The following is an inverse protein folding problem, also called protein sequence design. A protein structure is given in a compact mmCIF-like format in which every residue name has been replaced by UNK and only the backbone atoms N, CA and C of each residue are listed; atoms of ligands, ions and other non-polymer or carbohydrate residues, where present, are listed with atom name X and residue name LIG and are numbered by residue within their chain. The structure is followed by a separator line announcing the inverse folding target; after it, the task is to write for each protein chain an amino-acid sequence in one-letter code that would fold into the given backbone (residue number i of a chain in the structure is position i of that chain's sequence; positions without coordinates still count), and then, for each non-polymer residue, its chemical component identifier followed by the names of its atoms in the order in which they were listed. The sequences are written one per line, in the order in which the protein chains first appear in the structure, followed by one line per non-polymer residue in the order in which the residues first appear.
data_IF_844482244558
#
_entry.id   IF_844482244558
#
_cell.length_a   1.000
_cell.length_b   1.000
_cell.length_c   1.000
_cell.angle_alpha   90.00
_cell.angle_beta   90.00
_cell.angle_gamma   90.00
#
_symmetry.space_group_name_H-M   'P 1'
#
loop_
_entity.id
_entity.type
_entity.pdbx_description
1 polymer ?
#
# COMPACT_ATOMS: atom_id res chain seq x y z
N UNK A 1 37.83 49.57 14.47
CA UNK A 1 36.40 49.21 14.81
C UNK A 1 36.08 48.94 14.14
N UNK A 2 36.22 49.04 12.54
CA UNK A 2 35.87 48.10 11.47
C UNK A 2 36.33 46.97 11.29
N UNK A 3 37.66 46.71 11.73
CA UNK A 3 38.34 45.42 11.30
C UNK A 3 38.11 44.41 12.72
N UNK A 4 37.62 44.95 13.40
CA UNK A 4 36.59 44.01 14.77
C UNK A 4 34.93 43.75 14.40
N UNK A 5 34.32 44.17 13.63
CA UNK A 5 33.05 44.23 13.10
C UNK A 5 33.39 43.33 12.03
N UNK A 6 33.70 43.28 11.44
CA UNK A 6 34.31 42.16 10.30
C UNK A 6 34.91 40.69 10.53
N UNK A 7 35.34 40.92 11.62
CA UNK A 7 36.23 39.83 11.88
C UNK A 7 34.42 38.67 13.25
N UNK A 8 34.26 39.63 13.23
CA UNK A 8 32.73 38.92 14.13
C UNK A 8 32.02 38.54 12.79
N UNK A 9 31.43 39.47 12.10
CA UNK A 9 30.63 38.54 11.03
C UNK A 9 31.01 37.52 10.28
N UNK A 10 32.42 37.59 9.85
CA UNK A 10 32.81 36.40 9.43
C UNK A 10 32.44 35.00 10.39
N UNK A 11 33.05 35.46 11.83
CA UNK A 11 32.90 34.42 12.75
C UNK A 11 31.12 33.72 12.89
N UNK A 12 30.57 34.56 12.75
CA UNK A 12 29.24 34.75 12.94
C UNK A 12 28.42 33.37 11.25
N UNK A 13 29.00 34.68 10.36
CA UNK A 13 28.75 33.09 9.23
C UNK A 13 29.06 31.98 9.41
N UNK A 14 30.42 31.59 9.50
CA UNK A 14 30.68 30.31 9.86
C UNK A 14 30.02 29.51 10.70
N UNK A 15 30.02 29.77 12.08
CA UNK A 15 28.89 29.48 13.10
C UNK A 15 28.07 28.75 12.54
N UNK A 16 27.08 29.78 11.68
CA UNK A 16 25.83 29.69 11.26
C UNK A 16 25.76 28.30 9.99
N UNK A 17 27.00 28.27 9.20
CA UNK A 17 27.25 27.80 8.51
C UNK A 17 27.27 26.23 8.65
N UNK A 18 28.29 26.39 9.54
CA UNK A 18 28.46 24.50 10.39
C UNK A 18 27.75 24.22 11.14
N UNK A 19 26.43 24.99 11.52
CA UNK A 19 25.63 24.70 12.39
C UNK A 19 24.80 24.43 11.53
N UNK A 20 24.29 24.93 10.33
CA UNK A 20 23.39 23.87 9.16
C UNK A 20 23.68 22.81 8.70
N UNK A 21 24.82 23.08 8.61
CA UNK A 21 25.48 21.88 8.01
C UNK A 21 25.78 20.48 9.00
N UNK A 22 25.73 20.33 10.39
CA UNK A 22 25.46 19.35 11.24
C UNK A 22 24.07 19.24 11.69
N UNK A 23 23.25 20.42 11.78
CA UNK A 23 21.61 19.91 11.69
C UNK A 23 21.53 18.80 10.28
N UNK A 24 21.39 19.74 9.46
CA UNK A 24 20.88 18.72 8.26
C UNK A 24 21.74 17.41 7.80
N UNK A 25 22.97 17.21 8.66
CA UNK A 25 23.64 16.31 8.00
C UNK A 25 23.58 14.87 9.19
N UNK A 26 23.15 15.62 10.46
CA UNK A 26 22.61 14.44 11.35
C UNK A 26 21.46 13.81 11.24
N UNK A 27 20.33 14.53 10.31
CA UNK A 27 19.13 14.27 10.28
C UNK A 27 19.25 13.43 8.88
N UNK A 28 20.22 13.68 8.08
CA UNK A 28 20.32 12.95 6.77
C UNK A 28 20.81 11.24 7.42
N UNK A 29 21.41 11.28 8.41
CA UNK A 29 22.14 10.20 9.01
C UNK A 29 20.70 9.75 9.79
N UNK A 30 20.38 10.22 10.54
CA UNK A 30 19.28 9.55 11.67
C UNK A 30 18.36 8.72 10.38
N UNK A 31 17.45 9.49 9.34
CA UNK A 31 16.46 8.88 8.35
C UNK A 31 17.29 7.33 7.89
N UNK A 32 18.49 7.86 7.12
CA UNK A 32 19.18 6.60 7.16
C UNK A 32 19.44 5.44 7.53
N UNK A 33 19.68 6.04 9.10
CA UNK A 33 19.68 4.74 10.24
C UNK A 33 18.20 4.14 10.38
N UNK A 34 17.55 4.65 10.03
CA UNK A 34 15.72 4.08 9.94
C UNK A 34 15.92 2.80 9.16
N UNK A 35 15.96 3.16 8.33
CA UNK A 35 16.06 1.83 7.23
C UNK A 35 17.45 1.32 7.06
N UNK A 36 18.85 1.07 7.18
CA UNK A 36 19.75 0.60 7.22
C UNK A 36 20.82 1.18 8.60
N UNK A 37 21.46 -0.06 8.76
CA UNK A 37 21.38 -1.56 8.27
C UNK A 37 20.51 -2.64 8.53
N UNK A 38 19.97 -3.68 7.45
CA UNK A 38 19.11 -4.26 7.49
C UNK A 38 19.27 -5.56 8.43
N UNK A 39 20.66 -6.00 8.52
CA UNK A 39 20.69 -7.04 9.73
C UNK A 39 21.41 -6.38 11.06
N UNK A 40 21.50 -6.88 12.10
CA UNK A 40 21.81 -6.22 13.17
C UNK A 40 23.53 -6.38 12.55
N UNK A 41 23.93 -5.28 12.91
CA UNK A 41 25.66 -5.04 13.40
C UNK A 41 26.19 -4.37 14.70
N UNK A 42 27.32 -5.12 15.31
CA UNK A 42 27.79 -5.05 16.99
C UNK A 42 28.45 -3.82 16.27
N UNK A 43 28.17 -2.59 17.14
CA UNK A 43 29.39 -1.49 16.82
C UNK A 43 29.77 -1.50 18.61
N UNK A 44 30.83 -1.57 18.77
CA UNK A 44 32.15 -1.63 20.06
C UNK A 44 30.82 -2.30 21.42
N UNK A 45 30.06 -1.54 21.63
CA UNK A 45 29.53 -2.00 23.07
C UNK A 45 27.50 -2.29 22.87
N UNK A 46 27.43 -1.43 21.63
CA UNK A 46 25.49 -1.34 20.91
C UNK A 46 25.63 -2.14 19.57
N UNK A 47 24.62 -2.87 19.68
CA UNK A 47 23.65 -3.04 18.54
C UNK A 47 22.78 -2.56 17.75
N UNK A 48 23.43 -2.28 16.16
CA UNK A 48 22.93 -1.01 15.57
C UNK A 48 21.81 -2.06 14.67
N UNK A 49 20.67 -1.30 14.13
CA UNK A 49 20.11 -2.15 13.50
C UNK A 49 19.15 -1.08 12.88
N UNK A 50 18.74 -1.09 11.34
CA UNK A 50 17.63 -0.06 11.16
C UNK A 50 16.27 -0.41 11.66
N UNK A 51 15.18 0.69 12.53
CA UNK A 51 14.48 0.69 12.99
C UNK A 51 12.81 -0.03 11.99
N UNK A 52 12.87 0.09 11.05
CA UNK A 52 12.25 -0.24 9.74
C UNK A 52 12.72 -2.29 10.12
N UNK A 53 13.41 -2.12 9.59
CA UNK A 53 14.07 -3.91 9.46
C UNK A 53 13.82 -4.40 10.61
N UNK A 54 13.84 -4.21 11.85
CA UNK A 54 14.02 -4.76 13.43
C UNK A 54 12.41 -5.06 13.64
N UNK A 55 12.09 -4.02 13.19
CA UNK A 55 9.96 -3.89 13.47
C UNK A 55 9.02 -4.77 12.19
N UNK A 56 10.11 -5.24 10.82
CA UNK A 56 8.87 -5.99 9.90
C UNK A 56 7.56 -6.38 10.41
N UNK A 57 8.06 -7.79 11.00
CA UNK A 57 7.22 -8.64 11.04
C UNK A 57 5.47 -7.30 11.84
N UNK A 58 5.98 -6.87 12.88
CA UNK A 58 4.80 -6.11 13.41
C UNK A 58 4.21 -5.08 12.76
N UNK A 59 5.09 -4.44 11.66
CA UNK A 59 4.50 -3.22 10.63
C UNK A 59 3.62 -4.61 9.76
N UNK A 60 4.50 -5.45 9.34
CA UNK A 60 3.31 -5.93 8.38
C UNK A 60 2.04 -7.00 9.20
N UNK A 61 2.20 -7.36 10.51
CA UNK A 61 0.82 -7.61 11.30
C UNK A 61 -0.13 -6.41 11.05
N UNK A 62 0.54 -5.21 11.80
CA UNK A 62 -0.24 -3.77 12.11
C UNK A 62 -1.05 -3.35 10.44
N UNK A 63 -0.20 -3.61 9.55
CA UNK A 63 -0.89 -3.17 8.18
C UNK A 63 -1.84 -4.36 7.63
N UNK A 64 -1.72 -5.77 8.65
CA UNK A 64 -2.44 -6.65 7.53
C UNK A 64 -3.80 -6.38 8.19
N UNK A 65 -4.10 -6.08 9.67
CA UNK A 65 -4.98 -5.57 10.11
C UNK A 65 -5.86 -4.64 9.92
N UNK A 66 -5.17 -3.54 9.76
CA UNK A 66 -5.69 -2.43 9.23
C UNK A 66 -6.13 -2.12 8.01
N UNK A 67 -5.76 -3.19 6.78
CA UNK A 67 -6.51 -3.34 5.50
C UNK A 67 -7.66 -4.29 5.22
N UNK A 68 -7.80 -5.59 6.47
CA UNK A 68 -8.92 -6.03 6.71
C UNK A 68 -9.44 -5.72 7.25
N UNK A 69 -9.83 -4.40 8.36
CA UNK A 69 -10.81 -3.65 8.63
C UNK A 69 -11.14 -2.59 7.89
N UNK A 70 -10.42 -1.84 7.19
CA UNK A 70 -10.80 -0.68 6.45
C UNK A 70 -11.11 -0.68 4.97
N UNK A 71 -10.44 -1.66 3.96
CA UNK A 71 -10.30 -1.88 2.52
C UNK A 71 -10.74 -2.97 1.79
N UNK A 72 -10.78 -4.10 2.71
CA UNK A 72 -11.41 -5.60 2.04
C UNK A 72 -12.14 -6.23 3.07
N UNK A 73 -13.05 -5.37 3.83
CA UNK A 73 -14.17 -6.26 4.61
C UNK A 73 -15.38 -6.91 3.45
N UNK A 74 -15.33 -8.18 3.15
CA UNK A 74 -15.94 -8.66 2.18
C UNK A 74 -17.58 -8.03 2.02
N UNK A 75 -17.75 -7.52 3.06
CA UNK A 75 -19.04 -6.28 3.12
C UNK A 75 -18.74 -5.35 2.16
N UNK A 76 -17.70 -4.65 2.34
CA UNK A 76 -17.45 -3.63 1.56
C UNK A 76 -17.84 -3.39 -0.17
N UNK A 77 -17.26 -5.00 -0.63
CA UNK A 77 -16.90 -5.68 -2.01
C UNK A 77 -18.38 -5.98 -2.25
N UNK A 78 -19.36 -6.65 -1.38
CA UNK A 78 -20.04 -7.42 -1.17
C UNK A 78 -21.62 -5.68 -1.63
N UNK A 79 -21.06 -4.62 -0.59
CA UNK A 79 -22.43 -3.74 -0.82
C UNK A 79 -22.48 -3.10 -2.23
N UNK A 80 -20.83 -3.07 -2.85
CA UNK A 80 -20.38 -2.45 -4.16
C UNK A 80 -21.37 -3.95 -5.24
N UNK A 81 -20.62 -4.77 -4.86
CA UNK A 81 -21.78 -6.27 -6.05
C UNK A 81 -23.31 -6.24 -6.41
N UNK A 82 -23.85 -5.61 -4.90
CA UNK A 82 -25.12 -5.13 -4.86
C UNK A 82 -25.55 -4.46 -5.35
N UNK A 83 -25.06 -3.17 -5.36
CA UNK A 83 -25.35 -1.93 -5.94
C UNK A 83 -24.85 -1.94 -7.38
N UNK A 84 -23.59 -2.31 -8.25
CA UNK A 84 -23.32 -2.97 -8.93
C UNK A 84 -24.14 -3.30 -9.92
N UNK A 85 -24.26 -3.36 -11.47
CA UNK A 85 -25.00 -3.60 -12.45
C UNK A 85 -23.91 -4.67 -13.11
N UNK A 86 -23.04 -5.75 -11.90
CA UNK A 86 -22.15 -6.16 -12.07
C UNK A 86 -23.12 -7.79 -13.55
N UNK A 87 -24.18 -8.00 -12.58
CA UNK A 87 -24.94 -9.08 -12.96
C UNK A 87 -26.00 -8.43 -14.06
N UNK A 88 -25.08 -7.51 -15.38
CA UNK A 88 -26.17 -7.07 -16.25
C UNK A 88 -26.18 -7.88 -17.40
N UNK A 89 -27.17 -7.41 -18.24
CA UNK A 89 -28.24 -8.24 -19.13
C UNK A 89 -26.35 -8.83 -20.47
N UNK A 90 -25.60 -7.97 -20.46
CA UNK A 90 -24.50 -8.02 -21.40
C UNK A 90 -23.39 -9.38 -21.10
N UNK A 91 -23.23 -9.17 -19.48
CA UNK A 91 -22.07 -10.14 -19.29
C UNK A 91 -23.20 -11.70 -18.77
N UNK A 92 -24.63 -11.40 -19.00
CA UNK A 92 -25.31 -12.59 -19.05
C UNK A 92 -25.48 -13.22 -20.16
N UNK A 93 -25.39 -12.36 -20.98
CA UNK A 93 -25.91 -12.99 -22.80
C UNK A 93 -24.48 -13.83 -23.06
N UNK A 94 -22.95 -12.51 -22.92
CA UNK A 94 -22.22 -13.72 -23.12
C UNK A 94 -22.23 -14.61 -22.28
N UNK A 95 -21.98 -15.29 -21.17
CA UNK A 95 -21.89 -16.41 -20.17
C UNK A 95 -22.89 -17.49 -20.78
N UNK A 96 -24.32 -16.86 -20.99
CA UNK A 96 -25.22 -17.98 -21.74
C UNK A 96 -24.82 -18.58 -22.78
N UNK A 97 -24.31 -17.40 -24.24
CA UNK A 97 -24.31 -18.00 -25.07
C UNK A 97 -22.86 -19.01 -25.79
N UNK A 98 -22.07 -18.80 -24.77
CA UNK A 98 -20.69 -19.40 -24.23
C UNK A 98 -21.39 -20.72 -23.55
N UNK A 99 -21.95 -20.96 -22.50
CA UNK A 99 -22.20 -22.16 -22.05
C UNK A 99 -23.50 -22.79 -23.02
N UNK A 100 -24.61 -22.07 -23.34
CA UNK A 100 -25.15 -22.68 -23.81
C UNK A 100 -25.65 -22.98 -25.19
N UNK A 101 -25.27 -21.49 -25.95
CA UNK A 101 -24.90 -21.67 -26.95
C UNK A 101 -23.81 -22.10 -27.48
N UNK A 102 -22.57 -22.58 -27.00
CA UNK A 102 -21.92 -23.19 -27.61
C UNK A 102 -21.41 -24.60 -27.55
N UNK A 103 -21.03 -24.57 -25.77
CA UNK A 103 -20.93 -25.65 -24.90
C UNK A 103 -21.96 -26.91 -24.94
N UNK A 104 -23.60 -26.37 -24.98
CA UNK A 104 -24.56 -27.25 -24.97
C UNK A 104 -24.76 -28.01 -26.16
N UNK A 105 -24.50 -27.07 -27.20
CA UNK A 105 -24.57 -27.27 -28.80
C UNK A 105 -23.20 -28.52 -28.93
N UNK A 106 -22.09 -27.97 -28.71
CA UNK A 106 -21.22 -29.13 -29.07
C UNK A 106 -21.17 -30.13 -28.47
N UNK A 107 -21.51 -30.10 -27.14
CA UNK A 107 -21.60 -31.25 -26.36
C UNK A 107 -22.53 -32.44 -26.57
N UNK A 108 -24.00 -31.79 -26.63
CA UNK A 108 -24.80 -32.14 -27.52
C UNK A 108 -25.23 -32.95 -29.05
N UNK A 109 -24.75 -31.98 -29.60
CA UNK A 109 -24.72 -32.32 -30.91
C UNK A 109 -23.80 -33.43 -31.81
N UNK A 110 -22.62 -33.22 -30.60
CA UNK A 110 -21.18 -34.03 -31.21
C UNK A 110 -21.84 -35.38 -30.27
N UNK A 111 -22.77 -35.73 -29.24
CA UNK A 111 -22.26 -37.12 -28.95
C UNK A 111 -23.73 -37.64 -29.20
N UNK A 112 -24.82 -37.10 -29.81
CA UNK A 112 -26.24 -37.75 -29.76
C UNK A 112 -26.67 -37.28 -30.84
N UNK A 113 -26.34 -37.74 -32.26
CA UNK A 113 -27.39 -37.22 -33.37
C UNK A 113 -28.95 -37.16 -33.21
N UNK A 114 -29.87 -38.01 -32.33
CA UNK A 114 -30.94 -37.91 -32.48
C UNK A 114 -31.97 -36.47 -31.70
N UNK A 115 -30.59 -35.73 -30.81
CA UNK A 115 -30.82 -34.73 -29.79
C UNK A 115 -31.60 -33.68 -30.44
N UNK A 116 -30.29 -33.67 -31.49
CA UNK A 116 -30.28 -32.10 -32.90
C UNK A 116 -31.49 -32.16 -33.01
N UNK A 117 -32.77 -32.78 -33.54
CA UNK A 117 -33.69 -33.10 -34.25
C UNK A 117 -34.90 -31.85 -32.66
N UNK A 118 -34.11 -32.21 -31.47
CA UNK A 118 -35.16 -31.68 -30.55
C UNK A 118 -34.27 -30.27 -30.11
N UNK A 119 -33.38 -30.24 -30.59
CA UNK A 119 -32.16 -28.56 -29.97
C UNK A 119 -32.11 -28.05 -30.79
N UNK A 120 -33.21 -27.82 -31.56
CA UNK A 120 -32.64 -26.41 -32.43
C UNK A 120 -32.53 -25.34 -32.13
N UNK A 121 -32.26 -24.18 -32.69
CA UNK A 121 -31.87 -23.10 -32.50
C UNK A 121 -32.90 -22.56 -31.37
N UNK A 122 -34.36 -22.52 -31.98
CA UNK A 122 -35.49 -21.54 -31.34
C UNK A 122 -35.42 -22.59 -29.95
N UNK A 123 -35.46 -23.67 -29.40
CA UNK A 123 -35.11 -24.00 -28.51
C UNK A 123 -33.91 -23.63 -27.23
N UNK A 124 -32.91 -23.74 -28.10
CA UNK A 124 -31.73 -23.29 -27.73
C UNK A 124 -31.89 -21.83 -26.74
N UNK A 125 -32.67 -20.74 -27.51
CA UNK A 125 -32.77 -19.62 -26.98
C UNK A 125 -33.89 -19.62 -25.93
N UNK A 126 -34.67 -20.21 -25.57
CA UNK A 126 -35.66 -20.13 -25.08
C UNK A 126 -35.33 -20.80 -23.64
N UNK A 127 -34.39 -21.93 -23.53
CA UNK A 127 -33.34 -22.12 -22.72
C UNK A 127 -32.62 -20.90 -22.17
N UNK A 128 -31.57 -20.30 -23.14
CA UNK A 128 -31.01 -19.08 -22.65
C UNK A 128 -31.96 -17.90 -21.98
N UNK A 129 -33.26 -17.33 -22.41
CA UNK A 129 -34.22 -16.66 -21.87
C UNK A 129 -34.71 -16.89 -20.67
N UNK A 130 -35.28 -18.66 -20.27
CA UNK A 130 -35.25 -18.84 -19.14
C UNK A 130 -34.29 -18.17 -17.89
N UNK A 131 -33.37 -19.43 -18.53
CA UNK A 131 -32.00 -19.56 -17.42
C UNK A 131 -31.83 -17.65 -17.48
N UNK A 132 -31.58 -16.51 -18.18
CA UNK A 132 -31.65 -15.44 -18.20
C UNK A 132 -32.32 -14.89 -17.01
N UNK A 133 -33.75 -14.67 -17.15
CA UNK A 133 -34.47 -14.40 -16.14
C UNK A 133 -34.34 -15.62 -14.90
N UNK A 134 -34.00 -16.58 -14.89
CA UNK A 134 -33.99 -17.10 -13.47
C UNK A 134 -32.91 -16.55 -12.54
N UNK A 135 -31.74 -16.39 -13.70
CA UNK A 135 -30.75 -15.68 -12.78
C UNK A 135 -30.79 -14.17 -12.75
N UNK A 136 -31.53 -13.04 -13.67
CA UNK A 136 -31.61 -12.05 -12.92
C UNK A 136 -32.12 -11.79 -11.46
N UNK A 137 -34.11 -13.05 -11.58
CA UNK A 137 -35.05 -12.84 -10.47
C UNK A 137 -33.79 -13.60 -9.29
N UNK A 138 -33.01 -14.41 -8.95
CA UNK A 138 -32.53 -14.84 -7.96
C UNK A 138 -31.00 -13.87 -7.67
N UNK A 139 -30.74 -13.10 -8.82
CA UNK A 139 -29.60 -12.22 -8.68
C UNK A 139 -29.21 -11.86 -6.70
N UNK A 140 -30.08 -11.32 -6.07
CA UNK A 140 -29.55 -11.18 -4.34
C UNK A 140 -29.63 -12.57 -4.08
N UNK A 141 -29.61 -13.60 -4.02
CA UNK A 141 -29.67 -14.58 -3.03
C UNK A 141 -28.13 -15.36 -3.67
N UNK A 142 -28.46 -15.17 -4.78
CA UNK A 142 -26.89 -16.42 -5.05
C UNK A 142 -25.49 -15.55 -5.13
N UNK A 143 -25.78 -14.28 -5.10
CA UNK A 143 -24.46 -13.15 -4.60
C UNK A 143 -24.76 -13.32 -3.00
N UNK A 144 -25.35 -13.22 -2.04
CA UNK A 144 -25.30 -13.43 -0.72
C UNK A 144 -25.12 -15.12 -0.55
N UNK A 145 -25.47 -15.79 -1.06
CA UNK A 145 -24.52 -17.16 -1.14
C UNK A 145 -23.02 -16.98 -0.76
N UNK A 146 -22.57 -16.86 -2.30
CA UNK A 146 -21.21 -16.28 -2.87
C UNK A 146 -20.77 -15.86 -1.36
N UNK A 147 -21.32 -14.54 -1.33
CA UNK A 147 -20.69 -14.11 -0.42
C UNK A 147 -20.19 -14.63 1.56
N UNK A 148 -21.49 -15.71 1.69
CA UNK A 148 -21.35 -16.46 2.35
C UNK A 148 -19.96 -17.51 2.83
N UNK A 149 -20.28 -17.79 1.37
CA UNK A 149 -18.82 -18.72 1.67
C UNK A 149 -17.60 -17.68 0.96
N UNK A 150 -17.55 -16.59 0.38
CA UNK A 150 -16.64 -15.76 1.21
C UNK A 150 -16.01 -15.51 1.88
N UNK A 151 -16.54 -15.27 3.10
CA UNK A 151 -16.15 -14.85 4.49
C UNK A 151 -16.13 -15.74 5.21
N UNK A 152 -16.49 -17.40 4.77
CA UNK A 152 -16.21 -18.40 5.45
C UNK A 152 -14.80 -18.96 4.93
N UNK A 153 -14.51 -18.85 3.68
CA UNK A 153 -13.19 -19.56 3.16
C UNK A 153 -11.47 -18.07 2.35
N UNK A 154 -12.06 -17.21 3.07
CA UNK A 154 -11.10 -16.07 2.80
C UNK A 154 -10.41 -15.13 3.99
N UNK A 155 -9.64 -16.05 4.67
CA UNK A 155 -8.83 -15.40 5.37
C UNK A 155 -7.72 -13.97 5.28
N UNK A 156 -8.76 -12.92 4.54
CA UNK A 156 -7.40 -11.67 3.95
C UNK A 156 -6.20 -11.51 5.12
N UNK A 157 -6.90 -11.25 6.09
CA UNK A 157 -5.47 -11.25 6.90
C UNK A 157 -4.10 -12.41 6.94
N UNK A 158 -4.71 -13.44 6.90
CA UNK A 158 -3.51 -14.27 5.98
C UNK A 158 -2.87 -14.25 5.09
N UNK A 159 -3.92 -13.97 4.11
CA UNK A 159 -3.15 -13.88 2.76
C UNK A 159 -2.16 -12.81 2.68
N UNK A 160 -2.50 -11.40 3.47
CA UNK A 160 -1.86 -10.25 3.44
C UNK A 160 0.07 -10.57 4.41
N UNK A 161 -0.77 -10.79 5.27
CA UNK A 161 0.59 -11.52 5.94
C UNK A 161 1.74 -12.38 5.28
N UNK A 162 1.28 -13.81 4.47
CA UNK A 162 2.01 -14.63 3.58
C UNK A 162 2.80 -13.63 2.94
N UNK A 163 1.26 -12.60 2.24
CA UNK A 163 2.16 -11.86 0.96
C UNK A 163 3.13 -11.04 1.64
N UNK A 164 3.63 -9.97 2.78
CA UNK A 164 3.96 -9.17 3.61
C UNK A 164 5.44 -10.25 3.65
N UNK A 165 5.20 -11.36 4.12
CA UNK A 165 6.30 -12.39 4.29
C UNK A 165 7.18 -12.33 3.44
N UNK A 166 6.68 -12.40 2.17
CA UNK A 166 7.29 -12.74 0.62
C UNK A 166 8.37 -11.32 0.27
N UNK A 167 7.70 -10.03 0.87
CA UNK A 167 8.71 -8.78 0.62
C UNK A 167 9.92 -8.96 1.51
N UNK A 168 10.93 -9.10 0.69
CA UNK A 168 11.99 -8.58 0.95
C UNK A 168 12.18 -7.17 1.79
N UNK A 169 13.37 -6.84 2.38
CA UNK A 169 13.68 -5.58 3.35
C UNK A 169 13.82 -4.83 2.29
N UNK A 170 14.39 -4.48 1.30
CA UNK A 170 14.38 -3.96 -0.16
C UNK A 170 13.26 -3.40 -0.43
N UNK A 171 11.83 -4.48 -0.84
CA UNK A 171 11.03 -4.12 -1.05
C UNK A 171 10.23 -3.43 -0.33
N UNK A 172 10.12 -3.67 1.21
CA UNK A 172 9.29 -2.67 2.18
C UNK A 172 10.41 -1.69 2.67
N UNK A 173 11.44 -0.92 1.91
CA UNK A 173 12.11 0.23 2.28
C UNK A 173 11.15 0.90 0.96
N UNK A 174 11.55 0.59 -0.04
CA UNK A 174 10.78 0.90 -1.38
C UNK A 174 9.40 1.57 -1.17
N UNK A 175 8.71 0.50 -0.58
CA UNK A 175 7.23 1.00 -0.24
C UNK A 175 7.31 2.15 0.72
N UNK A 176 7.24 1.88 2.05
CA UNK A 176 8.20 3.16 2.84
C UNK A 176 8.06 4.84 2.26
N UNK A 177 9.55 4.35 1.32
CA UNK A 177 9.99 5.95 0.96
C UNK A 177 8.92 5.72 0.16
N UNK A 178 8.88 5.47 -1.03
CA UNK A 178 7.35 5.78 -2.25
C UNK A 178 6.82 6.68 -1.39
N UNK A 179 5.80 6.78 0.11
CA UNK A 179 5.27 7.45 0.19
C UNK A 179 5.85 8.51 1.00
N UNK A 180 6.85 8.46 2.06
CA UNK A 180 6.94 9.28 2.41
C UNK A 180 8.93 9.92 2.38
N UNK A 181 9.01 9.76 1.29
CA UNK A 181 10.63 10.54 0.97
C UNK A 181 10.08 12.37 0.83
N UNK A 182 8.68 12.68 0.93
CA UNK A 182 9.21 14.22 0.71
C UNK A 182 9.35 14.52 1.92
N UNK A 183 8.20 13.87 3.52
CA UNK A 183 8.18 13.98 4.30
C UNK A 183 9.44 14.15 5.19
N UNK A 184 10.05 12.87 4.96
CA UNK A 184 11.49 13.17 5.46
C UNK A 184 12.32 13.66 4.76
N UNK A 185 12.61 14.24 3.78
CA UNK A 185 12.95 15.35 2.97
C UNK A 185 12.66 17.10 3.78
N UNK A 186 11.59 17.23 4.29
CA UNK A 186 11.04 17.74 4.94
C UNK A 186 11.88 18.00 6.62
N UNK A 187 12.28 16.80 7.23
CA UNK A 187 12.74 16.57 8.51
C UNK A 187 14.31 17.11 8.46
N UNK A 188 15.22 17.11 7.04
CA UNK A 188 16.21 17.19 6.55
C UNK A 188 16.22 18.37 6.83
N UNK A 189 15.70 19.07 6.06
CA UNK A 189 15.76 20.22 6.16
C UNK A 189 15.28 21.33 7.53
N UNK A 190 14.47 20.74 7.84
CA UNK A 190 13.93 21.36 9.32
C UNK A 190 15.44 21.11 10.44
N UNK A 191 15.67 20.13 10.16
CA UNK A 191 17.36 19.99 10.78
C UNK A 191 18.32 20.70 10.75
N UNK A 192 18.97 20.95 9.40
CA UNK A 192 19.19 22.28 8.89
C UNK A 192 18.67 23.66 9.65
N UNK A 193 17.78 24.19 9.07
CA UNK A 193 17.31 25.19 9.99
C UNK A 193 17.60 25.65 11.15
N UNK A 194 17.33 24.55 12.01
CA UNK A 194 17.48 24.58 13.53
C UNK A 194 18.66 24.29 13.86
N UNK A 195 19.29 23.89 13.42
CA UNK A 195 20.69 23.90 13.26
C UNK A 195 21.39 25.43 13.14
N UNK A 196 21.16 26.00 12.26
CA UNK A 196 21.45 27.37 11.98
C UNK A 196 20.75 28.43 12.86
N UNK A 197 19.77 28.40 13.83
CA UNK A 197 19.02 28.93 14.84
C UNK A 197 19.51 28.70 15.80
N UNK A 198 20.39 27.32 16.12
CA UNK A 198 21.13 26.87 17.27
C UNK A 198 22.32 27.78 17.33
N UNK A 199 22.92 28.00 16.26
CA UNK A 199 24.40 28.61 16.03
C UNK A 199 23.95 29.79 16.10
N UNK A 200 23.08 30.98 16.06
CA UNK A 200 23.08 32.32 15.94
C UNK A 200 22.75 32.58 17.55
N UNK A 201 21.74 31.64 18.41
CA UNK A 201 21.78 32.02 19.72
C UNK A 201 23.12 31.52 20.39
N UNK A 202 23.67 30.68 19.79
CA UNK A 202 25.00 30.59 20.60
C UNK A 202 26.11 31.75 20.12
N UNK A 203 25.78 32.31 19.54
CA UNK A 203 26.75 33.43 18.93
C UNK A 203 26.63 34.50 19.54
N UNK A 204 25.35 34.53 20.52
CA UNK A 204 24.61 36.00 20.76
C UNK A 204 25.23 35.53 22.32
N UNK A 205 25.04 34.31 22.85
CA UNK A 205 25.16 33.92 23.90
C UNK A 205 26.76 34.09 24.18
N UNK A 206 27.45 33.66 23.23
CA UNK A 206 29.21 34.32 23.07
C UNK A 206 29.20 35.98 23.50
N UNK A 207 28.59 37.05 22.96
CA UNK A 207 28.33 38.03 22.61
C UNK A 207 28.35 38.93 24.44
N UNK A 208 27.09 38.06 24.65
CA UNK A 208 27.15 38.61 26.03
C UNK A 208 27.30 38.37 27.10
N UNK A 209 28.57 36.99 26.60
CA UNK A 209 29.27 36.42 27.83
C UNK A 209 30.85 37.42 27.66
N UNK A 210 31.02 38.22 26.99
CA UNK A 210 32.41 38.70 26.46
C UNK A 210 33.50 37.73 26.16
N UNK A 211 33.20 36.44 25.62
CA UNK A 211 33.94 35.41 25.23
C UNK A 211 34.60 35.76 23.48
N UNK A 212 33.88 36.76 22.85
CA UNK A 212 34.15 36.79 21.66
C UNK A 212 33.85 39.08 21.29
#
# INVERSE_FOLDING_TARGET
MEEKLENLLIQLAIMVFVGILIGWFTNYLAIKLLFRPYKEVNFLFFKIQGLIPKNRDKISENIADTIEKELISVKYITEKLKDSDVINDEVLDKLLDKIIGEKLKKSILEKNPLLKMFLNDSVIEKIKAYFKKAILENKEEIVEEILKIAEDKIDFKEIMLEKMKNFSLEEMEKIILSVSKNELKHIEIIGGVLGGIIALFQFFIMLLLKQI
#
